data_IF_675062133025
#
_entry.id   IF_675062133025
#
_cell.length_a   1.000
_cell.length_b   1.000
_cell.length_c   1.000
_cell.angle_alpha   90.00
_cell.angle_beta   90.00
_cell.angle_gamma   90.00
#
_symmetry.space_group_name_H-M   'P 1'
#
loop_
_entity.id
_entity.type
_entity.pdbx_description
1 polymer ?
#
# COMPACT_ATOMS: atom_id res chain seq x y z
N UNK A 1 7.96 -20.61 0.43
CA UNK A 1 6.41 -20.33 0.75
C UNK A 1 5.52 -21.26 1.21
N UNK A 2 4.35 -21.24 1.95
CA UNK A 2 3.42 -22.05 2.00
C UNK A 2 2.05 -21.50 0.69
N UNK A 3 1.19 -22.94 0.57
CA UNK A 3 0.17 -22.03 -1.09
C UNK A 3 -0.56 -21.45 -0.13
N UNK A 4 -1.15 -21.31 1.10
CA UNK A 4 -1.89 -20.72 1.51
C UNK A 4 -1.52 -19.26 1.73
N UNK A 5 -0.02 -19.09 1.85
CA UNK A 5 0.26 -17.33 1.74
C UNK A 5 0.20 -16.74 0.96
N UNK A 6 0.63 -17.77 -0.08
CA UNK A 6 0.17 -17.06 -1.65
C UNK A 6 -1.11 -17.04 -1.70
N UNK A 7 -2.31 -17.85 -1.62
CA UNK A 7 -3.80 -17.37 -2.08
C UNK A 7 -4.14 -16.43 -1.07
N UNK A 8 -3.63 -15.66 -0.24
CA UNK A 8 -3.77 -14.86 1.02
C UNK A 8 -3.37 -13.59 0.58
N UNK A 9 -2.27 -13.68 -0.37
CA UNK A 9 -1.40 -12.40 -0.88
C UNK A 9 -2.42 -11.97 -1.93
N UNK A 10 -2.84 -13.12 -3.30
CA UNK A 10 -3.70 -12.80 -4.41
C UNK A 10 -4.94 -12.63 -3.83
N UNK A 11 -5.74 -12.64 -2.58
CA UNK A 11 -6.89 -12.63 -2.10
C UNK A 11 -7.01 -10.81 -2.10
N UNK A 12 -5.51 -10.44 -1.33
CA UNK A 12 -5.67 -8.84 -0.74
C UNK A 12 -5.39 -8.35 -1.94
N UNK A 13 -4.93 -9.17 -3.22
CA UNK A 13 -4.63 -8.19 -4.36
C UNK A 13 -6.07 -7.84 -5.15
N UNK A 14 -6.70 -9.15 -4.89
CA UNK A 14 -8.19 -9.39 -6.02
C UNK A 14 -9.16 -8.04 -4.94
N UNK A 15 -8.98 -7.86 -3.80
CA UNK A 15 -9.68 -6.92 -3.28
C UNK A 15 -9.29 -5.34 -3.32
N UNK A 16 -7.88 -4.75 -3.45
CA UNK A 16 -7.44 -3.86 -4.08
C UNK A 16 -8.23 -3.05 -5.55
N UNK A 17 -7.52 -4.58 -6.21
CA UNK A 17 -8.54 -4.24 -7.94
C UNK A 17 -9.65 -4.00 -7.91
N UNK A 18 -10.59 -4.78 -7.12
CA UNK A 18 -12.15 -4.57 -7.12
C UNK A 18 -12.49 -3.31 -6.27
N UNK A 19 -11.85 -2.32 -5.49
CA UNK A 19 -12.15 -1.67 -5.00
C UNK A 19 -11.81 -0.47 -6.21
N UNK A 20 -10.45 -0.61 -7.00
CA UNK A 20 -9.95 0.42 -8.11
C UNK A 20 -11.02 0.38 -8.94
N UNK A 21 -12.00 -0.52 -9.11
CA UNK A 21 -12.83 -1.08 -10.19
C UNK A 21 -14.26 -0.45 -9.76
N UNK A 22 -14.10 -0.17 -8.76
CA UNK A 22 -15.90 0.25 -7.92
C UNK A 22 -16.05 1.87 -7.85
N UNK A 23 -14.65 2.30 -7.52
CA UNK A 23 -14.68 3.74 -7.46
C UNK A 23 -14.39 4.18 -8.47
N UNK A 24 -14.33 4.44 -9.51
CA UNK A 24 -14.31 6.17 -10.44
C UNK A 24 -14.36 7.06 -9.99
N UNK A 25 -12.81 8.09 -10.50
CA UNK A 25 -12.59 9.19 -9.69
C UNK A 25 -13.76 10.25 -9.67
N UNK A 26 -13.52 11.25 -8.22
CA UNK A 26 -12.53 11.34 -7.44
C UNK A 26 -12.60 11.78 -6.06
N UNK A 27 -13.37 10.40 -5.56
CA UNK A 27 -13.75 9.13 -4.46
C UNK A 27 -12.83 7.97 -4.40
N UNK A 28 -12.14 7.64 -5.23
CA UNK A 28 -10.92 6.89 -5.50
C UNK A 28 -9.78 7.04 -4.61
N UNK A 29 -9.20 7.81 -4.91
CA UNK A 29 -7.85 8.16 -4.23
C UNK A 29 -7.98 8.75 -2.93
N UNK A 30 -8.94 8.74 -1.97
CA UNK A 30 -9.00 9.48 -0.63
C UNK A 30 -9.64 8.11 0.31
N UNK A 31 -10.24 6.74 -0.44
CA UNK A 31 -10.82 5.75 0.16
C UNK A 31 -10.16 4.39 0.22
N UNK A 32 -9.54 4.87 -1.41
CA UNK A 32 -8.87 3.72 -2.26
C UNK A 32 -7.33 3.06 -1.66
N UNK A 33 -6.40 4.18 -1.47
CA UNK A 33 -5.49 4.26 -0.95
C UNK A 33 -5.10 3.76 0.37
N UNK A 34 -6.49 4.42 1.65
CA UNK A 34 -6.32 3.90 2.96
C UNK A 34 -6.39 2.64 3.10
N UNK A 35 -7.67 2.01 1.78
CA UNK A 35 -7.83 0.33 2.43
C UNK A 35 -6.21 -0.31 1.81
N UNK A 36 -5.57 0.20 0.62
CA UNK A 36 -4.74 -0.53 0.05
C UNK A 36 -3.68 -0.41 0.78
N UNK A 37 -3.18 0.49 1.15
CA UNK A 37 -2.07 0.30 2.34
C UNK A 37 -2.49 -0.24 4.05
N UNK A 38 -3.64 -0.83 4.33
CA UNK A 38 -4.26 -1.71 5.33
C UNK A 38 -4.12 -3.04 4.93
N UNK A 39 -4.23 -3.58 3.61
CA UNK A 39 -3.81 -4.31 3.19
C UNK A 39 -2.61 -4.89 2.94
N UNK A 40 -2.03 -4.05 2.16
CA UNK A 40 -0.31 -4.22 2.30
C UNK A 40 -0.17 -4.33 3.42
N UNK A 41 -0.19 -3.95 4.45
CA UNK A 41 0.54 -3.93 6.21
C UNK A 41 0.09 -5.51 6.40
N UNK A 42 -1.46 -5.54 6.21
CA UNK A 42 -2.18 -6.91 6.77
C UNK A 42 -1.22 -8.01 5.68
N UNK A 43 -0.61 -7.79 4.92
CA UNK A 43 -0.36 -9.00 4.02
C UNK A 43 0.93 -9.01 4.52
N UNK A 44 2.03 -8.21 5.00
CA UNK A 44 3.16 -8.13 5.88
C UNK A 44 3.16 -9.18 6.72
N UNK A 45 1.91 -8.67 7.63
CA UNK A 45 1.75 -9.56 9.11
C UNK A 45 1.35 -10.72 8.89
N UNK A 46 0.72 -11.14 8.04
CA UNK A 46 0.45 -12.43 7.36
C UNK A 46 1.46 -13.46 6.75
N UNK A 47 2.16 -12.70 5.81
CA UNK A 47 2.90 -13.81 5.22
C UNK A 47 4.19 -12.82 5.21
N UNK A 48 4.77 -12.42 5.89
CA UNK A 48 6.18 -11.47 5.89
C UNK A 48 6.61 -10.52 4.78
N UNK A 49 7.62 -10.48 4.87
CA UNK A 49 8.59 -9.44 3.71
C UNK A 49 7.93 -9.69 2.01
N UNK A 50 7.40 -10.92 1.70
CA UNK A 50 7.19 -11.50 0.20
C UNK A 50 5.22 -11.21 0.30
N UNK A 51 4.58 -10.78 1.13
CA UNK A 51 3.58 -10.39 1.15
C UNK A 51 3.59 -9.21 0.34
N UNK A 52 3.41 -8.07 1.15
CA UNK A 52 3.10 -6.65 0.44
C UNK A 52 3.60 -6.70 -1.43
N UNK A 53 4.76 -7.61 -1.38
CA UNK A 53 5.40 -7.40 -2.82
C UNK A 53 4.08 -8.31 -3.92
N UNK A 54 3.88 -9.56 -3.43
CA UNK A 54 2.60 -10.18 -4.30
C UNK A 54 1.57 -9.48 -4.09
N UNK A 55 0.74 -9.18 -3.10
CA UNK A 55 -0.25 -8.48 -3.29
C UNK A 55 -0.19 -7.41 -4.02
N UNK A 56 0.79 -6.41 -4.11
CA UNK A 56 0.57 -5.43 -5.03
C UNK A 56 1.23 -5.48 -6.67
N UNK A 57 1.92 -6.60 -6.72
CA UNK A 57 2.29 -7.72 -7.78
C UNK A 57 0.63 -7.76 -8.94
N UNK A 58 0.11 -8.61 -7.90
CA UNK A 58 -0.75 -9.09 -8.32
C UNK A 58 -2.19 -8.20 -8.80
N UNK A 59 -2.49 -7.25 -7.65
CA UNK A 59 -3.48 -5.98 -7.76
C UNK A 59 -2.91 -4.86 -8.99
N UNK A 60 -1.43 -4.66 -9.19
CA UNK A 60 -0.55 -3.94 -10.09
C UNK A 60 -0.70 -4.61 -11.80
N UNK A 61 -0.70 -5.85 -12.01
CA UNK A 61 -1.12 -6.30 -13.23
C UNK A 61 -2.65 -6.00 -13.31
N UNK A 62 -3.70 -6.48 -12.77
CA UNK A 62 -5.24 -6.67 -12.67
C UNK A 62 -5.38 -4.74 -13.37
N UNK A 63 -4.92 -3.88 -12.37
CA UNK A 63 -5.41 -2.98 -12.51
C UNK A 63 -4.60 -1.91 -13.98
N UNK A 64 -3.28 -2.49 -14.91
CA UNK A 64 -2.58 -2.57 -15.16
C UNK A 64 -3.75 -2.66 -16.95
N UNK A 65 -3.47 -3.94 -16.42
CA UNK A 65 -4.58 -4.65 -17.78
C UNK A 65 -6.05 -4.03 -18.08
N UNK A 66 -6.82 -3.22 -16.85
CA UNK A 66 -7.39 -2.49 -17.16
C UNK A 66 -8.04 -0.92 -17.84
N UNK A 67 -6.84 -0.44 -16.90
CA UNK A 67 -6.70 0.90 -17.30
C UNK A 67 -5.42 1.36 -18.26
N UNK A 68 -6.78 1.18 -19.50
CA UNK A 68 -5.68 1.51 -20.77
C UNK A 68 -5.24 2.90 -21.42
N UNK A 69 -4.69 3.71 -20.55
CA UNK A 69 -3.78 4.75 -20.26
C UNK A 69 -2.54 4.26 -20.30
N UNK A 70 -1.81 4.14 -19.11
CA UNK A 70 -0.54 4.10 -18.70
C UNK A 70 -0.16 3.04 -17.86
N UNK A 71 -0.45 1.06 -18.68
CA UNK A 71 -0.40 0.12 -18.07
C UNK A 71 0.61 -0.13 -17.29
N UNK A 72 1.78 -0.14 -17.99
CA UNK A 72 3.35 0.15 -17.46
C UNK A 72 3.68 0.61 -16.33
N UNK A 73 3.77 2.14 -16.24
CA UNK A 73 3.55 3.21 -15.48
C UNK A 73 2.77 2.44 -14.09
N UNK A 74 1.73 2.24 -14.03
CA UNK A 74 0.25 1.93 -13.17
C UNK A 74 0.92 0.72 -12.52
N UNK A 75 1.65 -0.20 -13.23
CA UNK A 75 2.10 -1.84 -12.75
C UNK A 75 3.44 -1.54 -11.93
N UNK A 76 4.65 -0.46 -12.23
CA UNK A 76 5.70 -0.34 -11.36
C UNK A 76 5.29 0.99 -10.78
N UNK A 77 4.71 1.62 -10.53
CA UNK A 77 4.00 2.56 -9.20
C UNK A 77 3.61 1.86 -8.35
N UNK A 78 2.60 0.17 -8.96
CA UNK A 78 1.85 -0.90 -7.86
C UNK A 78 3.30 -1.55 -7.31
N UNK A 79 4.12 -2.10 -7.57
CA UNK A 79 4.88 -2.92 -6.83
C UNK A 79 6.25 -1.90 -6.72
N UNK A 80 6.40 -0.59 -7.13
CA UNK A 80 7.09 -0.15 -5.84
C UNK A 80 6.35 0.11 -4.79
N UNK A 81 5.32 0.41 -4.69
CA UNK A 81 4.51 0.85 -3.40
C UNK A 81 4.57 -0.32 -2.63
N UNK A 82 4.34 -2.09 -2.95
CA UNK A 82 4.27 -3.05 -2.07
C UNK A 82 5.83 -3.45 -1.94
N UNK A 83 6.84 -2.80 -2.50
CA UNK A 83 8.45 -3.27 -2.07
C UNK A 83 8.55 -2.20 -0.65
N UNK A 84 8.12 -1.07 -1.33
CA UNK A 84 8.46 0.28 -0.14
C UNK A 84 7.86 -0.19 1.28
N UNK A 85 6.43 -0.39 0.93
CA UNK A 85 5.89 -1.03 2.62
C UNK A 85 6.48 -2.19 3.18
N UNK A 86 7.14 -3.10 2.26
CA UNK A 86 7.79 -4.32 2.72
C UNK A 86 9.12 -4.26 3.18
N UNK A 87 9.94 -3.56 2.43
CA UNK A 87 11.18 -2.47 3.27
C UNK A 87 11.26 -1.58 4.28
N UNK A 88 10.15 -0.98 4.28
CA UNK A 88 9.57 0.20 5.85
C UNK A 88 9.05 -0.73 6.84
N UNK A 89 8.59 -1.99 6.76
CA UNK A 89 8.07 -2.60 7.70
C UNK A 89 9.12 -3.55 8.33
N UNK A 90 10.17 -3.79 7.09
CA UNK A 90 10.95 -4.19 7.85
C UNK A 90 12.22 -4.35 8.56
N UNK A 91 12.66 -2.92 7.89
CA UNK A 91 13.49 -1.73 8.64
C UNK A 91 12.57 -1.40 9.78
N UNK A 92 11.63 -1.07 9.98
CA UNK A 92 11.17 -0.72 11.16
C UNK A 92 10.80 -1.69 12.20
N UNK A 93 11.37 -2.83 12.14
CA UNK A 93 11.42 -3.97 12.97
C UNK A 93 10.02 -4.32 13.72
N UNK A 94 8.73 -4.48 12.64
CA UNK A 94 7.51 -4.14 13.24
C UNK A 94 6.75 -5.10 13.63
N UNK A 95 7.78 -6.30 13.62
CA UNK A 95 7.29 -7.37 14.71
C UNK A 95 8.22 -7.66 15.23
N UNK A 96 8.03 -7.76 16.70
CA UNK A 96 9.72 -7.96 17.80
C UNK A 96 9.33 -8.95 18.49
N UNK A 97 9.75 -10.29 18.80
CA UNK A 97 9.29 -11.36 19.83
C UNK A 97 7.89 -11.45 19.89
N UNK A 98 7.62 -11.43 18.64
CA UNK A 98 6.08 -12.05 18.13
C UNK A 98 5.00 -10.72 18.87
N UNK A 99 5.21 -9.55 19.01
CA UNK A 99 4.74 -8.63 19.81
C UNK A 99 4.65 -7.64 18.51
N UNK A 100 3.28 -7.17 18.29
CA UNK A 100 2.96 -5.37 17.21
C UNK A 100 3.03 -4.60 17.93
N UNK A 101 4.38 -3.68 17.43
CA UNK A 101 4.33 -2.77 17.86
C UNK A 101 3.81 -1.90 16.56
N UNK A 102 2.64 -1.37 17.65
CA UNK A 102 1.62 -0.12 16.38
C UNK A 102 1.93 1.19 16.23
N UNK A 103 2.95 1.64 16.99
CA UNK A 103 3.49 2.83 16.17
C UNK A 103 4.69 2.65 15.32
N UNK A 104 5.19 1.54 15.36
CA UNK A 104 6.40 1.20 14.27
C UNK A 104 5.27 0.80 12.71
N UNK A 105 4.24 0.18 13.20
CA UNK A 105 3.67 -0.06 12.03
C UNK A 105 3.09 1.01 10.93
N UNK A 106 2.50 1.63 11.84
CA UNK A 106 2.03 2.95 11.40
C UNK A 106 2.91 4.04 10.62
N UNK A 107 4.41 4.43 11.48
CA UNK A 107 5.58 4.89 11.04
C UNK A 107 6.19 4.20 9.68
N UNK A 108 6.05 3.27 9.61
CA UNK A 108 6.56 2.14 8.47
C UNK A 108 5.54 2.49 7.67
N UNK A 109 4.40 2.15 7.48
CA UNK A 109 3.21 2.89 6.36
C UNK A 109 3.19 4.10 5.72
N UNK A 110 3.08 5.34 7.10
CA UNK A 110 3.18 6.78 6.49
C UNK A 110 4.91 7.04 5.99
N UNK A 111 5.69 6.47 6.41
CA UNK A 111 6.76 7.12 5.48
C UNK A 111 7.00 6.21 4.09
N UNK A 112 5.99 4.78 4.02
CA UNK A 112 5.92 4.30 2.88
C UNK A 112 5.30 5.21 1.60
N UNK A 113 4.34 5.46 2.30
CA UNK A 113 3.08 6.39 1.47
C UNK A 113 3.60 7.68 1.32
N UNK A 114 4.32 8.19 1.91
CA UNK A 114 4.92 9.53 1.99
C UNK A 114 6.13 9.37 0.24
N UNK A 115 6.96 8.69 0.64
CA UNK A 115 7.85 8.22 -0.19
C UNK A 115 7.22 7.55 -1.75
N UNK A 116 6.39 6.74 -1.46
CA UNK A 116 5.77 6.83 -3.17
C UNK A 116 4.83 7.93 -3.31
N UNK A 117 4.41 8.72 -2.60
CA UNK A 117 3.74 9.89 -3.03
C UNK A 117 4.87 10.62 -3.65
N UNK A 118 6.25 10.86 -3.56
CA UNK A 118 7.37 11.96 -3.64
C UNK A 118 7.89 11.07 -5.20
N UNK A 119 7.88 9.90 -5.07
CA UNK A 119 8.44 8.76 -6.47
C UNK A 119 7.44 9.12 -7.65
N UNK A 120 5.41 9.34 -7.28
CA UNK A 120 4.76 9.20 -8.15
C UNK A 120 4.87 10.72 -8.53
N UNK A 121 4.92 11.60 -7.80
CA UNK A 121 4.59 13.17 -8.05
C UNK A 121 5.74 13.74 -8.86
N UNK A 122 6.95 13.09 -8.64
CA UNK A 122 8.43 13.58 -9.85
C UNK A 122 8.56 13.16 -10.84
N UNK A 123 7.95 11.92 -11.17
CA UNK A 123 8.01 11.04 -12.27
C UNK A 123 6.57 11.66 -12.82
N UNK A 124 5.34 12.19 -12.52
CA UNK A 124 4.14 12.74 -13.12
C UNK A 124 4.61 14.22 -13.71
N UNK A 125 5.34 14.81 -13.04
CA UNK A 125 5.89 16.34 -12.98
C UNK A 125 6.88 16.19 -14.66
N UNK A 126 7.92 15.12 -13.98
CA UNK A 126 9.05 14.91 -15.44
C UNK A 126 8.49 14.35 -16.27
N UNK A 127 7.44 13.81 -16.66
CA UNK A 127 6.57 13.69 -17.71
C UNK A 127 5.34 14.78 -18.02
N UNK A 128 5.36 15.59 -17.82
CA UNK A 128 4.75 16.82 -18.12
C UNK A 128 2.53 16.28 -17.89
N UNK A 129 2.56 15.38 -17.09
CA UNK A 129 1.26 15.00 -16.85
C UNK A 129 0.57 16.02 -15.89
N UNK A 130 1.28 16.23 -15.02
CA UNK A 130 1.15 17.59 -13.81
C UNK A 130 1.79 18.87 -13.82
N UNK A 131 1.14 19.87 -13.65
CA UNK A 131 1.95 21.35 -13.55
C UNK A 131 2.77 21.18 -11.89
N UNK A 132 3.91 22.02 -11.90
CA UNK A 132 4.47 21.49 -11.01
C UNK A 132 4.41 23.54 -9.91
N UNK A 133 3.07 22.79 -9.09
CA UNK A 133 2.44 23.41 -8.19
C UNK A 133 3.10 22.69 -6.77
N UNK A 134 4.16 23.47 -5.87
CA UNK A 134 3.99 22.67 -4.66
C UNK A 134 3.19 22.79 -3.77
N UNK A 135 2.28 24.11 -3.73
CA UNK A 135 0.78 23.68 -3.18
C UNK A 135 0.42 22.42 -3.14
N UNK A 136 -0.21 21.95 -4.52
CA UNK A 136 -0.63 20.77 -5.12
C UNK A 136 0.00 19.49 -3.96
N UNK A 137 1.01 19.37 -4.58
CA UNK A 137 2.30 18.35 -3.94
C UNK A 137 2.40 18.56 -2.20
N UNK A 138 2.27 19.59 -2.13
CA UNK A 138 2.05 19.27 -0.24
C UNK A 138 0.50 18.52 0.17
N UNK A 139 -0.52 19.22 -0.14
CA UNK A 139 -1.28 18.68 -0.18
C UNK A 139 -2.02 17.34 -0.59
N UNK A 140 -1.16 16.65 -1.73
CA UNK A 140 -1.22 15.28 -1.94
C UNK A 140 -0.45 14.41 -1.01
N UNK A 141 1.18 14.79 -0.18
CA UNK A 141 1.61 14.20 0.48
C UNK A 141 0.82 14.55 1.77
N UNK A 142 0.26 15.71 2.48
CA UNK A 142 -0.45 15.42 3.77
C UNK A 142 -1.77 14.61 3.68
N UNK A 143 -2.48 14.44 2.36
CA UNK A 143 -3.45 13.19 2.20
C UNK A 143 -2.76 12.05 2.38
N UNK A 144 -2.03 11.85 1.30
CA UNK A 144 -1.20 10.39 1.44
C UNK A 144 -0.64 9.87 3.09
N UNK A 145 -0.02 10.91 3.65
CA UNK A 145 0.42 10.56 4.80
C UNK A 145 -0.79 10.60 6.02
N UNK A 146 -2.03 10.62 6.09
CA UNK A 146 -2.81 10.70 6.87
C UNK A 146 -3.65 9.27 6.68
N UNK A 147 -3.50 8.90 5.35
CA UNK A 147 -3.89 7.43 5.10
C UNK A 147 -3.15 6.45 5.32
N UNK A 148 -1.62 7.01 5.39
CA UNK A 148 -0.57 6.06 5.79
C UNK A 148 -0.87 5.57 7.34
N UNK A 149 -1.22 6.52 7.97
CA UNK A 149 -1.09 7.09 9.48
C UNK A 149 -2.83 6.03 9.66
N UNK A 150 -3.36 6.17 8.95
CA UNK A 150 -4.98 5.49 9.03
C UNK A 150 -4.82 3.86 8.71
N UNK A 151 -4.34 3.71 7.70
CA UNK A 151 -3.83 2.79 7.12
C UNK A 151 -3.16 1.75 7.94
N UNK A 152 -2.35 1.78 8.69
CA UNK A 152 -1.14 1.59 9.50
C UNK A 152 -2.14 1.29 10.89
N UNK A 153 -2.93 2.38 11.35
CA UNK A 153 -3.33 2.01 12.50
C UNK A 153 -4.67 1.30 12.36
N UNK A 154 -5.22 0.86 11.37
CA UNK A 154 -6.56 -0.10 10.90
C UNK A 154 -6.06 -1.72 11.29
N UNK A 155 -5.00 -1.65 10.34
CA UNK A 155 -3.99 -3.31 9.96
C UNK A 155 -3.67 -3.09 11.65
N UNK A 156 -2.80 -2.50 12.34
CA UNK A 156 -2.77 -2.85 13.83
C UNK A 156 -3.97 -3.24 14.29
N UNK A 157 -5.46 -2.49 14.39
CA UNK A 157 -6.51 -2.92 15.21
C UNK A 157 -6.77 -4.49 14.37
N UNK A 158 -7.36 -4.54 13.69
CA UNK A 158 -7.61 -5.94 12.55
C UNK A 158 -6.55 -6.90 12.75
N UNK A 159 -5.38 -6.84 12.84
CA UNK A 159 -4.19 -7.70 13.74
C UNK A 159 -4.44 -8.08 14.93
N UNK A 160 -4.61 -7.44 15.98
CA UNK A 160 -5.13 -7.44 17.34
C UNK A 160 -6.27 -7.99 17.61
N UNK A 161 -7.54 -7.87 16.53
CA UNK A 161 -8.88 -8.70 17.34
C UNK A 161 -8.71 -9.86 16.39
N UNK A 162 -8.35 -10.10 15.41
CA UNK A 162 -8.50 -11.42 14.30
C UNK A 162 -7.74 -12.13 14.23
N UNK A 163 -6.59 -11.78 15.23
CA UNK A 163 -5.23 -12.90 14.93
C UNK A 163 -4.72 -12.52 16.09
N UNK A 164 -5.12 -13.07 17.35
CA UNK A 164 -4.34 -12.70 18.23
C UNK A 164 -4.13 -14.45 18.56
N UNK A 165 -4.06 -15.26 17.97
CA UNK A 165 -3.35 -16.50 18.13
C UNK A 165 -2.65 -17.21 16.84
N UNK A 166 -1.88 -16.22 16.04
CA UNK A 166 -0.90 -16.93 15.27
C UNK A 166 0.48 -16.65 15.39
N UNK A 167 0.36 -17.40 16.76
CA UNK A 167 1.69 -16.95 17.55
C UNK A 167 2.49 -18.27 17.93
#
# INVERSE_FOLDING_TARGET
MKSRDIALSSLFGLVIFSQKLLLPGPYDKFVSLGLQITLLCLAFLTTGVMGPILTSMIAGVLTAAMRGGMPLMTFTFALLYGVLVSVSTCLFHVVEAGQLRRGRLMGAALISTLLAGIASSSVTIALGLMPFDPSLVAAMLCVGGLQGLGGGYLSSILWTRYFPYVN
#
